data_IF_569621433779
#
_entry.id   IF_569621433779
#
_cell.length_a   1.000
_cell.length_b   1.000
_cell.length_c   1.000
_cell.angle_alpha   90.00
_cell.angle_beta   90.00
_cell.angle_gamma   90.00
#
_symmetry.space_group_name_H-M   'P 1'
#
loop_
_entity.id
_entity.type
_entity.pdbx_description
1 polymer ?
#
# COMPACT_ATOMS: atom_id res chain seq x y z
N UNK A 1 29.53 -1.74 0.21
CA UNK A 1 28.41 -2.01 0.92
C UNK A 1 27.59 -2.21 0.33
N UNK A 2 26.98 -3.81 0.45
CA UNK A 2 25.49 -4.76 0.25
C UNK A 2 24.35 -3.84 -0.20
N UNK A 3 23.76 -4.03 -0.71
CA UNK A 3 22.62 -3.40 -0.99
C UNK A 3 21.30 -3.71 -0.34
N UNK A 4 21.78 -4.85 -0.14
CA UNK A 4 20.10 -5.80 0.77
C UNK A 4 20.56 -5.43 2.58
N UNK A 5 21.88 -4.54 2.64
CA UNK A 5 21.93 -5.17 4.54
C UNK A 5 21.66 -3.41 4.86
N UNK A 6 21.20 -3.77 5.98
CA UNK A 6 20.36 -2.29 6.72
C UNK A 6 21.91 -2.23 8.15
N UNK A 7 22.20 -2.96 8.07
CA UNK A 7 22.93 -3.11 9.63
C UNK A 7 24.11 -4.45 9.42
N UNK A 8 24.95 -4.57 10.16
CA UNK A 8 26.07 -5.22 10.18
C UNK A 8 26.49 -5.48 11.76
N UNK A 9 26.28 -6.28 12.87
CA UNK A 9 27.04 -6.35 14.23
C UNK A 9 27.94 -7.46 14.87
N UNK A 10 29.17 -7.85 14.65
CA UNK A 10 29.84 -8.13 14.93
C UNK A 10 30.21 -8.86 16.28
N UNK A 11 30.00 -10.32 16.67
CA UNK A 11 29.31 -10.95 17.97
C UNK A 11 30.50 -12.20 18.04
N UNK A 12 31.69 -11.56 19.51
CA UNK A 12 32.48 -12.63 19.68
C UNK A 12 31.97 -13.53 20.26
N UNK A 13 32.81 -14.59 20.82
CA UNK A 13 32.65 -15.84 21.10
C UNK A 13 32.05 -15.46 22.83
N UNK A 14 32.88 -14.54 23.62
CA UNK A 14 32.43 -14.10 24.56
C UNK A 14 31.24 -12.81 25.05
N UNK A 15 30.66 -12.35 23.91
CA UNK A 15 29.49 -11.43 23.96
C UNK A 15 28.48 -12.70 23.99
N UNK A 16 28.75 -13.56 22.97
CA UNK A 16 27.91 -14.76 22.62
C UNK A 16 27.77 -15.36 23.93
N UNK A 17 28.05 -15.53 24.17
CA UNK A 17 28.24 -16.51 25.62
C UNK A 17 27.74 -15.77 26.70
N UNK A 18 27.75 -14.60 26.98
CA UNK A 18 26.86 -13.61 28.02
C UNK A 18 25.88 -13.50 27.74
N UNK A 19 25.24 -13.37 26.55
CA UNK A 19 23.96 -12.62 25.43
C UNK A 19 23.24 -13.69 26.46
N UNK A 20 24.08 -15.51 26.02
CA UNK A 20 22.71 -16.49 26.20
C UNK A 20 23.09 -17.33 27.62
N UNK A 21 23.63 -16.75 28.66
CA UNK A 21 23.70 -16.91 29.76
C UNK A 21 23.29 -16.00 30.68
N UNK A 22 22.43 -15.07 30.25
CA UNK A 22 21.60 -14.28 30.64
C UNK A 22 20.34 -14.39 29.90
N UNK A 23 20.17 -14.68 29.14
CA UNK A 23 18.83 -15.48 28.01
C UNK A 23 18.54 -16.67 28.94
N UNK A 24 19.65 -17.72 29.47
CA UNK A 24 19.14 -19.26 29.95
C UNK A 24 18.92 -18.92 31.37
N UNK A 25 19.78 -18.13 32.14
CA UNK A 25 19.79 -17.43 33.94
C UNK A 25 20.71 -18.29 34.54
N UNK A 26 21.72 -19.40 33.46
CA UNK A 26 22.63 -20.36 33.94
C UNK A 26 23.99 -19.91 33.72
N UNK A 27 25.11 -20.33 33.99
CA UNK A 27 26.61 -20.04 33.34
C UNK A 27 26.60 -21.52 33.21
N UNK A 28 26.42 -21.68 31.77
CA UNK A 28 26.70 -22.93 31.09
C UNK A 28 28.61 -22.66 30.59
N UNK A 29 29.15 -21.81 30.88
CA UNK A 29 30.69 -21.74 30.66
C UNK A 29 30.92 -22.66 31.37
N UNK A 30 30.86 -21.98 32.79
CA UNK A 30 31.51 -23.24 33.95
C UNK A 30 31.04 -24.44 33.89
N UNK A 31 29.77 -24.49 33.52
CA UNK A 31 28.88 -26.17 33.45
C UNK A 31 29.97 -27.07 32.20
N UNK A 32 30.14 -26.45 31.25
CA UNK A 32 31.07 -27.48 30.30
C UNK A 32 32.50 -27.46 30.61
N UNK A 33 32.95 -26.29 31.41
CA UNK A 33 34.49 -26.37 31.65
C UNK A 33 34.99 -25.16 30.54
N UNK A 34 34.45 -24.87 29.09
CA UNK A 34 34.69 -24.12 28.19
C UNK A 34 33.61 -23.99 27.35
N UNK A 35 34.05 -22.26 26.30
CA UNK A 35 32.63 -21.84 25.12
C UNK A 35 32.72 -22.67 23.99
N UNK A 36 31.52 -23.44 23.63
CA UNK A 36 31.62 -23.83 22.34
C UNK A 36 30.98 -23.06 21.47
N UNK A 37 31.01 -21.85 21.86
CA UNK A 37 30.10 -20.96 20.73
C UNK A 37 31.28 -20.36 19.62
N UNK A 38 30.45 -20.33 18.57
CA UNK A 38 31.55 -19.68 17.43
C UNK A 38 31.10 -18.28 17.21
N UNK A 39 32.37 -17.15 16.52
CA UNK A 39 31.54 -15.78 16.14
C UNK A 39 30.98 -15.69 15.24
N UNK A 40 30.01 -14.99 15.25
CA UNK A 40 28.83 -14.62 14.34
C UNK A 40 28.97 -13.20 13.63
N UNK A 41 28.00 -12.66 12.98
CA UNK A 41 28.13 -11.69 12.45
C UNK A 41 26.73 -11.92 12.02
N UNK A 42 26.07 -10.66 12.95
CA UNK A 42 24.68 -10.64 12.55
C UNK A 42 24.30 -9.83 11.70
N UNK A 43 23.04 -9.73 10.83
CA UNK A 43 23.25 -9.10 9.72
C UNK A 43 21.87 -8.98 9.42
N UNK A 44 21.24 -7.62 9.34
CA UNK A 44 20.06 -6.71 9.54
C UNK A 44 19.67 -6.59 8.10
N UNK A 45 18.88 -7.17 7.57
CA UNK A 45 18.39 -7.37 5.79
C UNK A 45 17.29 -5.72 6.10
N UNK A 46 17.60 -5.00 5.13
CA UNK A 46 16.68 -3.85 4.43
C UNK A 46 15.22 -4.83 4.43
N UNK A 47 14.06 -3.69 5.15
CA UNK A 47 12.76 -4.36 4.69
C UNK A 47 11.99 -5.55 3.46
N UNK A 48 12.71 -4.60 2.20
CA UNK A 48 12.36 -4.47 0.60
C UNK A 48 13.02 -6.07 0.49
N UNK A 49 14.13 -6.90 1.10
CA UNK A 49 14.68 -8.04 0.73
C UNK A 49 14.11 -9.10 1.65
N UNK A 50 13.50 -8.71 3.04
CA UNK A 50 12.58 -9.32 4.32
C UNK A 50 11.82 -10.63 3.65
N UNK A 51 11.86 -10.68 2.27
CA UNK A 51 11.05 -11.68 2.02
C UNK A 51 11.49 -13.07 1.87
N UNK A 52 10.65 -14.47 1.47
CA UNK A 52 11.58 -15.35 1.77
C UNK A 52 12.52 -15.76 0.17
N UNK A 53 12.18 -15.32 -0.44
CA UNK A 53 12.77 -15.38 -1.66
C UNK A 53 14.26 -14.14 -1.78
N UNK A 54 13.97 -13.29 -1.34
CA UNK A 54 15.48 -12.34 -0.83
C UNK A 54 16.25 -12.85 -0.07
N UNK A 55 16.03 -13.65 0.95
CA UNK A 55 16.74 -14.05 2.09
C UNK A 55 17.09 -14.92 0.94
N UNK A 56 16.78 -15.93 0.41
CA UNK A 56 16.99 -17.46 -0.17
C UNK A 56 18.16 -16.95 -0.71
N UNK A 57 18.25 -15.68 -1.97
CA UNK A 57 19.28 -15.66 -2.84
C UNK A 57 20.90 -14.83 -2.02
N UNK A 58 20.28 -13.83 -0.91
CA UNK A 58 21.10 -13.57 0.19
C UNK A 58 22.02 -14.68 0.54
N UNK A 59 21.49 -15.72 0.88
CA UNK A 59 22.10 -16.59 1.36
C UNK A 59 22.94 -17.38 0.71
N UNK A 60 21.80 -17.78 -0.55
CA UNK A 60 23.01 -18.25 -1.40
C UNK A 60 24.31 -17.11 -2.00
N UNK A 61 23.86 -15.69 -2.03
CA UNK A 61 25.33 -15.06 -2.42
C UNK A 61 25.97 -15.02 -1.61
N UNK A 62 25.71 -15.48 -0.41
CA UNK A 62 27.10 -15.20 1.05
C UNK A 62 27.09 -16.79 1.42
N UNK A 63 26.77 -17.99 0.69
CA UNK A 63 27.77 -19.20 0.71
C UNK A 63 28.64 -19.56 -0.06
N UNK A 64 28.43 -18.55 -0.97
CA UNK A 64 29.51 -18.35 -2.44
C UNK A 64 31.07 -17.88 -1.60
N UNK A 65 30.74 -17.39 -0.37
CA UNK A 65 32.21 -16.88 -0.24
C UNK A 65 32.74 -18.24 0.51
N UNK A 66 34.19 -18.55 0.61
CA UNK A 66 34.42 -19.63 1.62
C UNK A 66 34.83 -19.63 3.09
N UNK A 67 34.83 -18.44 3.12
CA UNK A 67 34.54 -17.98 4.94
C UNK A 67 33.57 -17.72 5.71
N UNK A 68 32.39 -17.85 5.14
CA UNK A 68 30.71 -18.57 5.24
C UNK A 68 30.84 -19.77 5.46
N UNK A 69 30.88 -20.09 6.98
CA UNK A 69 30.63 -22.03 7.43
C UNK A 69 29.20 -22.02 7.13
N UNK A 70 28.65 -20.99 7.96
CA UNK A 70 26.67 -21.53 7.56
C UNK A 70 26.32 -19.71 8.06
N UNK A 71 24.87 -20.10 7.21
CA UNK A 71 23.83 -18.91 7.49
C UNK A 71 22.31 -19.69 8.06
N UNK A 72 22.54 -19.09 9.32
CA UNK A 72 21.26 -19.56 10.03
C UNK A 72 20.10 -18.28 10.22
N UNK A 73 18.91 -18.56 9.83
CA UNK A 73 17.79 -17.63 9.93
C UNK A 73 16.66 -18.55 10.13
N UNK A 74 15.55 -18.31 11.27
CA UNK A 74 14.53 -18.44 11.44
C UNK A 74 13.51 -18.49 10.04
N UNK A 75 13.47 -19.82 9.19
CA UNK A 75 12.49 -19.65 7.85
C UNK A 75 10.79 -19.92 8.38
N UNK A 76 10.45 -20.53 9.31
CA UNK A 76 9.14 -20.49 9.65
C UNK A 76 8.61 -19.12 10.31
N UNK A 77 9.35 -18.43 10.65
CA UNK A 77 8.73 -17.39 11.42
C UNK A 77 8.57 -16.32 10.60
N UNK A 78 9.92 -15.98 9.54
CA UNK A 78 9.77 -15.77 8.10
C UNK A 78 8.42 -15.55 7.22
N UNK A 79 8.54 -16.82 7.44
CA UNK A 79 7.18 -17.26 6.29
C UNK A 79 5.88 -17.00 6.87
N UNK A 80 5.40 -17.30 8.32
CA UNK A 80 4.60 -17.33 9.36
C UNK A 80 4.20 -15.19 8.69
N UNK A 81 5.00 -14.51 8.93
CA UNK A 81 4.97 -13.25 9.06
C UNK A 81 4.64 -12.51 7.43
N UNK A 82 5.30 -13.31 6.56
CA UNK A 82 4.93 -12.90 5.45
C UNK A 82 3.61 -13.56 4.59
N UNK A 83 3.28 -14.79 5.27
CA UNK A 83 1.73 -14.71 4.90
C UNK A 83 0.64 -14.21 5.64
N UNK A 84 0.89 -13.82 6.88
CA UNK A 84 0.02 -12.98 8.00
C UNK A 84 -0.12 -11.65 6.82
N UNK A 85 0.84 -11.00 6.55
CA UNK A 85 1.04 -9.61 5.61
C UNK A 85 0.37 -9.83 4.35
N UNK A 86 0.43 -11.02 3.51
CA UNK A 86 0.16 -11.19 2.35
C UNK A 86 -1.59 -11.67 2.45
N UNK A 87 -1.96 -12.20 3.47
CA UNK A 87 -3.44 -12.15 4.11
C UNK A 87 -4.27 -10.77 4.22
N UNK A 88 -3.17 -9.84 5.46
CA UNK A 88 -4.37 -8.98 5.73
C UNK A 88 -4.15 -8.27 4.30
N UNK A 89 -3.28 -8.09 3.08
CA UNK A 89 -3.24 -7.25 1.71
C UNK A 89 -4.43 -7.34 1.35
N UNK A 90 -4.38 -8.91 1.12
CA UNK A 90 -5.43 -9.36 0.29
C UNK A 90 -6.69 -8.87 0.69
N UNK A 91 -7.30 -9.07 2.10
CA UNK A 91 -8.64 -8.76 2.96
C UNK A 91 -8.90 -7.15 2.13
N UNK A 92 -7.89 -6.36 3.00
CA UNK A 92 -7.64 -4.81 2.42
C UNK A 92 -8.09 -4.69 1.13
N UNK A 93 -7.40 -5.46 0.21
CA UNK A 93 -7.84 -5.45 -1.70
C UNK A 93 -9.27 -5.91 -1.78
N UNK A 94 -9.64 -6.74 -1.27
CA UNK A 94 -11.40 -7.02 -1.39
C UNK A 94 -11.68 -5.62 -0.75
N UNK A 95 -11.44 -5.35 0.42
CA UNK A 95 -12.59 -4.16 0.73
C UNK A 95 -12.63 -2.82 -0.35
N UNK A 96 -11.09 -2.51 -0.75
CA UNK A 96 -10.97 -1.61 -1.64
C UNK A 96 -11.93 -1.68 -2.86
N UNK A 97 -11.52 -2.90 -3.53
CA UNK A 97 -12.93 -3.18 -4.72
C UNK A 97 -14.17 -3.11 -4.30
N UNK A 98 -14.81 -3.26 -2.74
CA UNK A 98 -15.90 -3.53 -2.43
C UNK A 98 -16.49 -1.53 -2.81
N UNK A 99 -15.68 -0.76 -2.08
CA UNK A 99 -15.45 0.71 -2.14
C UNK A 99 -15.38 1.57 -3.58
N UNK A 100 -14.84 0.54 -4.49
CA UNK A 100 -15.04 0.79 -6.05
C UNK A 100 -16.21 0.72 -6.22
N UNK A 101 -16.89 -0.62 -6.16
CA UNK A 101 -18.18 -0.53 -6.56
C UNK A 101 -19.48 0.66 -5.71
N UNK A 102 -19.32 0.63 -4.58
CA UNK A 102 -19.85 1.51 -3.99
C UNK A 102 -19.77 2.76 -4.67
N UNK A 103 -18.45 3.48 -4.30
CA UNK A 103 -17.81 4.80 -5.18
C UNK A 103 -19.14 5.00 -6.76
N UNK A 104 -18.99 3.83 -7.30
CA UNK A 104 -19.61 3.55 -8.95
C UNK A 104 -20.49 3.90 -8.82
N UNK A 105 -21.73 3.34 -8.27
CA UNK A 105 -23.15 3.21 -7.78
C UNK A 105 -23.80 4.41 -7.11
N UNK A 106 -22.58 5.20 -6.07
CA UNK A 106 -23.16 6.39 -6.26
C UNK A 106 -23.31 7.92 -6.96
N UNK A 107 -22.24 7.65 -7.36
CA UNK A 107 -21.49 8.15 -8.77
C UNK A 107 -22.93 8.28 -10.05
N UNK A 108 -23.13 6.84 -10.16
CA UNK A 108 -24.82 6.54 -10.83
C UNK A 108 -25.82 7.44 -10.42
N UNK A 109 -25.79 6.98 -9.44
CA UNK A 109 -27.17 7.40 -8.69
C UNK A 109 -27.23 9.49 -9.01
N UNK A 110 -26.33 10.23 -8.44
CA UNK A 110 -25.81 11.34 -8.31
C UNK A 110 -26.08 11.66 -9.51
N UNK A 111 -25.34 11.14 -10.96
CA UNK A 111 -25.53 11.78 -12.35
C UNK A 111 -26.87 11.46 -12.92
N UNK A 112 -27.44 10.56 -12.20
CA UNK A 112 -28.64 10.14 -12.79
C UNK A 112 -29.79 11.42 -12.44
N UNK A 113 -29.80 11.84 -11.35
CA UNK A 113 -30.12 12.95 -10.29
C UNK A 113 -30.02 14.41 -10.92
N UNK A 114 -28.35 14.16 -11.46
CA UNK A 114 -28.37 15.58 -12.00
C UNK A 114 -28.59 15.63 -13.50
N UNK A 115 -28.79 15.07 -14.07
CA UNK A 115 -29.20 14.49 -15.90
C UNK A 115 -30.56 15.15 -15.52
N UNK A 116 -31.58 14.60 -14.54
CA UNK A 116 -33.05 14.78 -14.28
C UNK A 116 -33.55 15.89 -13.91
N UNK A 117 -32.87 16.79 -13.10
CA UNK A 117 -32.85 17.92 -12.77
C UNK A 117 -32.63 18.94 -14.28
N UNK A 118 -31.31 18.65 -14.69
CA UNK A 118 -31.61 19.46 -15.92
C UNK A 118 -31.90 18.99 -16.93
N UNK A 119 -33.07 18.15 -17.66
CA UNK A 119 -33.47 17.68 -18.70
C UNK A 119 -33.82 18.89 -19.54
N UNK A 120 -34.15 19.60 -19.43
CA UNK A 120 -34.82 20.64 -20.43
C UNK A 120 -33.69 21.59 -21.01
N UNK A 121 -32.65 21.70 -20.56
CA UNK A 121 -31.30 22.60 -20.79
C UNK A 121 -30.49 21.55 -21.70
N UNK A 122 -30.61 20.00 -21.65
CA UNK A 122 -29.58 19.08 -22.28
C UNK A 122 -30.73 18.90 -23.09
N UNK A 123 -31.97 18.87 -23.43
CA UNK A 123 -33.22 18.89 -24.52
C UNK A 123 -33.06 19.59 -25.44
N UNK A 124 -32.77 20.77 -25.08
CA UNK A 124 -33.03 22.11 -25.74
C UNK A 124 -31.35 22.01 -26.73
N UNK A 125 -30.03 21.76 -25.88
CA UNK A 125 -29.04 21.71 -26.44
C UNK A 125 -29.03 20.55 -27.70
N UNK A 126 -29.51 19.60 -27.35
CA UNK A 126 -29.86 18.23 -28.40
C UNK A 126 -30.75 18.81 -29.90
N UNK A 127 -32.02 20.03 -29.24
CA UNK A 127 -32.35 20.83 -30.63
C UNK A 127 -31.61 21.24 -31.83
N UNK A 128 -30.79 21.86 -30.46
CA UNK A 128 -29.69 22.96 -31.60
C UNK A 128 -28.57 22.12 -31.97
N UNK A 129 -28.37 20.68 -31.61
CA UNK A 129 -27.85 19.62 -32.72
C UNK A 129 -26.43 20.46 -31.88
N UNK A 130 -26.40 19.98 -30.46
CA UNK A 130 -25.22 19.77 -29.64
C UNK A 130 -24.70 18.30 -29.98
N UNK A 131 -23.73 17.81 -30.09
CA UNK A 131 -22.86 16.49 -29.96
C UNK A 131 -23.28 16.12 -28.49
N UNK A 132 -23.06 15.00 -28.01
CA UNK A 132 -23.11 14.62 -27.21
C UNK A 132 -21.82 14.69 -26.24
N UNK A 133 -20.71 14.44 -26.92
CA UNK A 133 -19.51 15.18 -25.91
C UNK A 133 -19.32 16.69 -25.79
N UNK A 134 -20.10 17.46 -26.09
CA UNK A 134 -20.67 19.01 -25.71
C UNK A 134 -21.25 18.51 -24.25
N UNK A 135 -22.35 18.02 -24.49
CA UNK A 135 -22.93 17.69 -23.22
C UNK A 135 -22.50 16.97 -22.20
N UNK A 136 -21.92 16.15 -22.23
CA UNK A 136 -20.84 15.50 -21.75
C UNK A 136 -19.54 16.28 -20.65
N UNK A 137 -18.71 16.87 -21.27
CA UNK A 137 -17.83 17.81 -20.83
C UNK A 137 -18.00 18.64 -19.47
N UNK A 138 -19.11 18.68 -18.84
CA UNK A 138 -19.28 19.71 -17.30
C UNK A 138 -19.35 18.53 -16.71
N UNK A 139 -20.08 17.80 -16.94
CA UNK A 139 -20.07 16.11 -16.21
C UNK A 139 -19.23 15.61 -16.00
N UNK A 140 -17.84 15.73 -16.72
CA UNK A 140 -17.14 14.80 -16.96
C UNK A 140 -15.30 15.68 -16.09
N UNK A 141 -16.08 17.46 -16.01
CA UNK A 141 -15.18 18.19 -15.11
C UNK A 141 -15.19 18.00 -13.89
N UNK A 142 -16.81 18.70 -13.83
CA UNK A 142 -17.34 17.77 -12.27
C UNK A 142 -16.34 16.71 -11.53
N UNK A 143 -16.62 15.67 -12.24
CA UNK A 143 -15.82 14.55 -11.69
C UNK A 143 -14.51 14.41 -11.37
N UNK A 144 -13.77 15.02 -12.39
CA UNK A 144 -12.62 15.23 -11.94
C UNK A 144 -12.14 16.02 -10.77
N UNK A 145 -12.77 17.43 -10.74
CA UNK A 145 -12.78 18.38 -9.75
C UNK A 145 -13.15 17.40 -8.15
N UNK A 146 -14.22 16.27 -8.34
CA UNK A 146 -14.66 15.89 -6.78
C UNK A 146 -13.53 14.80 -6.44
N UNK A 147 -13.08 14.17 -7.41
CA UNK A 147 -11.91 13.28 -7.51
C UNK A 147 -10.51 14.03 -6.66
N UNK A 148 -10.55 14.74 -7.61
CA UNK A 148 -9.11 15.35 -6.94
C UNK A 148 -9.47 16.31 -5.18
N UNK A 149 -10.58 16.66 -5.07
CA UNK A 149 -11.13 17.43 -4.12
C UNK A 149 -11.00 16.03 -2.86
N UNK A 150 -11.49 14.98 -2.91
CA UNK A 150 -12.03 13.43 -2.67
C UNK A 150 -10.35 13.22 -2.74
N UNK A 151 -9.69 13.31 -3.47
CA UNK A 151 -7.92 12.49 -2.90
C UNK A 151 -7.07 13.43 -2.17
N UNK A 152 -7.37 14.67 -2.26
CA UNK A 152 -7.23 15.97 -1.12
C UNK A 152 -7.57 15.44 0.41
N UNK A 153 -8.16 15.82 0.64
CA UNK A 153 -9.28 15.66 1.71
C UNK A 153 -8.60 13.90 2.46
N UNK A 154 -8.38 12.64 1.28
CA UNK A 154 -7.63 11.31 1.94
C UNK A 154 -6.63 11.35 2.53
N UNK A 155 -5.64 12.56 1.28
CA UNK A 155 -3.88 12.82 1.87
C UNK A 155 -4.11 13.21 3.60
N UNK A 156 -5.20 14.47 3.77
CA UNK A 156 -5.18 15.03 5.16
C UNK A 156 -5.07 13.94 6.17
N UNK A 157 -6.29 13.02 6.03
CA UNK A 157 -6.71 12.05 6.90
C UNK A 157 -5.68 11.01 7.07
N UNK A 158 -4.86 11.05 5.93
CA UNK A 158 -3.95 9.65 6.08
C UNK A 158 -2.68 10.77 7.00
N UNK A 159 -2.36 11.76 6.54
CA UNK A 159 -1.26 12.31 7.52
C UNK A 159 -1.72 12.62 8.79
N UNK A 160 -2.80 13.43 8.91
CA UNK A 160 -3.19 12.92 10.25
C UNK A 160 -3.34 11.09 10.96
N UNK A 161 -3.62 10.54 10.51
CA UNK A 161 -3.50 8.63 11.13
C UNK A 161 -2.31 8.55 11.12
N UNK A 162 -1.18 8.86 10.36
CA UNK A 162 0.44 8.55 10.44
C UNK A 162 0.87 9.53 11.38
N UNK A 163 0.76 10.62 11.75
CA UNK A 163 1.02 11.60 13.03
C UNK A 163 0.41 10.55 14.22
N UNK A 164 -1.46 10.34 14.34
CA UNK A 164 -1.21 9.50 15.54
C UNK A 164 -0.64 8.30 15.78
N UNK A 165 -0.20 7.71 14.51
CA UNK A 165 0.30 6.17 15.03
C UNK A 165 1.57 6.58 15.43
N UNK A 166 2.57 7.31 15.36
CA UNK A 166 4.00 7.96 15.61
C UNK A 166 3.79 7.69 16.81
N UNK A 167 2.79 8.81 17.27
CA UNK A 167 2.91 9.21 19.13
C UNK A 167 2.35 7.59 19.70
N UNK A 168 1.59 6.88 19.13
CA UNK A 168 1.18 5.44 20.04
C UNK A 168 2.59 4.43 20.39
N UNK A 169 3.30 4.72 18.81
CA UNK A 169 4.07 3.49 18.72
C UNK A 169 5.35 4.37 18.17
N UNK A 170 5.94 4.95 18.81
CA UNK A 170 7.32 5.48 18.93
C UNK A 170 8.14 4.76 17.96
N UNK A 171 8.31 3.46 17.90
CA UNK A 171 9.47 2.27 17.05
C UNK A 171 9.10 2.66 15.32
N UNK A 172 7.51 3.27 15.48
CA UNK A 172 7.18 2.93 13.92
C UNK A 172 7.63 4.75 13.14
N UNK A 173 8.83 4.32 12.82
CA UNK A 173 9.90 5.29 11.99
C UNK A 173 9.27 4.87 10.35
N UNK A 174 8.09 5.02 10.22
CA UNK A 174 7.86 5.46 8.97
C UNK A 174 7.93 6.33 7.88
N UNK A 175 8.27 7.68 8.30
CA UNK A 175 8.25 8.96 8.00
C UNK A 175 9.77 9.49 7.06
N UNK A 176 10.89 8.23 6.89
CA UNK A 176 11.95 9.00 6.63
C UNK A 176 12.18 9.23 5.09
N UNK A 177 11.50 8.38 4.43
CA UNK A 177 11.23 8.51 2.84
C UNK A 177 10.37 9.47 2.53
N UNK A 178 10.36 10.60 2.54
CA UNK A 178 9.89 11.65 1.90
C UNK A 178 9.53 11.19 0.25
N UNK A 179 10.18 10.79 -0.44
CA UNK A 179 10.13 10.69 -1.75
C UNK A 179 8.93 9.01 -2.01
N UNK A 180 8.72 8.50 -1.11
CA UNK A 180 8.06 7.40 -1.12
C UNK A 180 6.83 7.61 -0.81
N UNK A 181 6.50 8.68 0.15
CA UNK A 181 5.41 9.33 -0.02
C UNK A 181 5.07 10.67 -0.89
N UNK A 182 5.57 11.36 -1.39
CA UNK A 182 5.18 11.81 -2.43
C UNK A 182 4.87 11.02 -3.37
N UNK A 183 5.13 9.71 -4.11
CA UNK A 183 4.58 8.79 -4.91
C UNK A 183 3.27 8.36 -4.42
N UNK A 184 3.20 7.76 -3.01
CA UNK A 184 1.92 7.02 -2.82
C UNK A 184 0.82 8.34 -2.83
N UNK A 185 1.13 9.91 -2.59
CA UNK A 185 0.02 10.99 -2.48
C UNK A 185 -0.37 11.15 -3.94
N UNK A 186 0.63 11.26 -4.92
CA UNK A 186 0.54 11.13 -6.36
C UNK A 186 -0.48 9.82 -6.81
N UNK A 187 -0.73 8.69 -6.50
CA UNK A 187 -0.97 7.80 -7.33
C UNK A 187 -2.46 7.99 -6.12
N UNK A 188 -2.56 8.23 -5.17
CA UNK A 188 -3.85 8.26 -4.29
C UNK A 188 -4.88 9.51 -5.29
N UNK A 189 -4.31 10.49 -5.47
CA UNK A 189 -5.17 11.71 -6.31
C UNK A 189 -4.89 10.69 -7.92
N UNK A 190 -4.12 9.88 -8.46
CA UNK A 190 -4.37 10.22 -9.62
C UNK A 190 -5.05 8.95 -9.96
N UNK A 191 -5.41 8.03 -8.92
CA UNK A 191 -6.55 6.61 -8.87
C UNK A 191 -7.69 7.50 -8.53
N UNK A 192 -7.80 8.09 -7.72
CA UNK A 192 -9.28 8.99 -7.34
C UNK A 192 -9.72 9.71 -8.22
N UNK A 193 -8.74 10.66 -8.96
CA UNK A 193 -9.39 11.29 -10.38
C UNK A 193 -10.19 10.77 -11.50
N UNK A 194 -9.18 9.08 -11.46
CA UNK A 194 -9.09 8.21 -12.58
C UNK A 194 -10.50 7.40 -12.29
N UNK A 195 -10.72 6.99 -11.07
CA UNK A 195 -11.76 6.56 -10.64
C UNK A 195 -13.06 7.13 -10.96
N UNK A 196 -13.08 8.79 -10.80
CA UNK A 196 -14.44 8.87 -10.84
C UNK A 196 -14.56 9.85 -12.18
N UNK A 197 -13.66 10.40 -12.66
CA UNK A 197 -13.68 10.45 -14.26
C UNK A 197 -14.29 9.10 -15.17
N UNK A 198 -13.51 7.96 -14.61
CA UNK A 198 -13.89 6.83 -15.36
C UNK A 198 -15.60 6.65 -15.47
N UNK A 199 -15.66 6.74 -13.98
CA UNK A 199 -17.66 6.40 -13.72
C UNK A 199 -18.61 7.26 -14.18
N UNK A 200 -18.12 8.56 -13.81
CA UNK A 200 -19.10 9.62 -14.45
C UNK A 200 -18.83 9.68 -16.02
N UNK A 201 -17.87 9.45 -16.70
CA UNK A 201 -18.16 9.06 -17.99
C UNK A 201 -18.96 7.67 -18.56
N UNK A 202 -19.09 6.57 -17.71
CA UNK A 202 -19.76 5.57 -18.02
C UNK A 202 -21.18 6.13 -17.80
N UNK A 203 -21.63 6.41 -16.43
CA UNK A 203 -22.84 6.78 -16.37
C UNK A 203 -23.42 7.86 -17.23
N UNK A 204 -23.12 9.12 -17.34
CA UNK A 204 -23.44 10.08 -18.09
C UNK A 204 -23.71 9.67 -19.75
N UNK A 205 -22.70 8.32 -20.68
CA UNK A 205 -22.61 7.92 -21.38
C UNK A 205 -23.86 7.10 -21.78
N UNK A 206 -24.26 6.34 -20.49
CA UNK A 206 -25.40 5.09 -20.41
C UNK A 206 -26.78 6.49 -21.04
N UNK A 207 -26.71 7.21 -20.13
CA UNK A 207 -27.84 8.33 -19.55
C UNK A 207 -28.44 8.84 -20.65
N UNK A 208 -27.45 9.41 -21.48
CA UNK A 208 -27.58 10.26 -22.61
C UNK A 208 -27.77 9.34 -24.06
N UNK A 209 -27.77 7.83 -23.78
CA UNK A 209 -27.84 7.05 -25.26
C UNK A 209 -29.66 6.82 -24.96
N UNK A 210 -29.94 6.33 -23.74
CA UNK A 210 -31.28 6.13 -23.32
C UNK A 210 -32.21 7.56 -23.94
N UNK A 211 -33.35 7.12 -24.80
CA UNK A 211 -33.83 8.54 -25.64
C UNK A 211 -34.73 8.61 -24.42
N UNK A 212 -34.72 10.44 -24.44
CA UNK A 212 -34.62 11.14 -23.32
C UNK A 212 -36.31 10.86 -23.21
N UNK A 213 -37.18 10.27 -24.59
CA UNK A 213 -38.64 9.84 -24.03
C UNK A 213 -38.84 8.66 -23.57
N UNK A 214 -38.19 7.77 -22.76
CA UNK A 214 -38.00 6.96 -21.86
C UNK A 214 -38.30 7.35 -20.40
N UNK A 215 -37.76 8.42 -20.35
CA UNK A 215 -38.27 8.97 -19.11
C UNK A 215 -39.55 10.07 -18.53
N UNK A 216 -40.46 9.67 -19.32
CA UNK A 216 -41.91 10.47 -19.14
C UNK A 216 -42.84 9.28 -18.97
N UNK A 217 -41.98 7.52 -18.49
CA UNK A 217 -42.72 6.56 -18.30
C UNK A 217 -42.56 6.23 -16.97
#
# INVERSE_FOLDING_TARGET
ANIMVKQTQYVSKELAARNLQKDLGEDFVKFLGYNPLSKSLDVYLKADYTNNAGIEKFKAQLLKNPMVKEVKYQQSLVDQMNQNLASISLVILAFAGIFIVVSVALINNTIRLAIYSQRFLIKSMQLVGATKSFIRKPFIAYGIWHGLLGGLIAIIILMGTLYFAQTQIPDLVVLQSYTEFGLVFLIVIGIGVLISAVSTFLAVNKFLRLKIYDLYR
#
